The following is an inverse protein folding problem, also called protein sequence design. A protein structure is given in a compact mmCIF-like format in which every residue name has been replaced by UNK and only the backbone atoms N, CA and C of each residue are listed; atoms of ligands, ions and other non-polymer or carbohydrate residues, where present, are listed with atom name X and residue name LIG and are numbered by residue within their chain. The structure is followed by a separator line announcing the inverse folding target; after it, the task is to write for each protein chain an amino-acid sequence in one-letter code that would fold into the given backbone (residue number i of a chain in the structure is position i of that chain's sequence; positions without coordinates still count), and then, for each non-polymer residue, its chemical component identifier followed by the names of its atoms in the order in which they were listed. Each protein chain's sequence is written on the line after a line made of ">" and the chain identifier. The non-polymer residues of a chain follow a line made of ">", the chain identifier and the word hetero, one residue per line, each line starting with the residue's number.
data_IF_671868548702
#
_entry.id   IF_671868548702
#
_cell.length_a   1.000
_cell.length_b   1.000
_cell.length_c   1.000
_cell.angle_alpha   90.00
_cell.angle_beta   90.00
_cell.angle_gamma   90.00
#
_symmetry.space_group_name_H-M   'P 1'
#
loop_
_entity.id
_entity.type
_entity.pdbx_description
1 polymer ?
#
# COMPACT_ATOMS: atom_id res chain seq x y z
N UNK A 1 -6.28 12.33 -7.66
CA UNK A 1 -6.02 10.90 -7.92
C UNK A 1 -6.92 10.30 -7.11
N UNK A 2 -7.85 9.58 -7.62
CA UNK A 2 -8.63 8.61 -6.74
C UNK A 2 -7.91 7.52 -5.98
N UNK A 3 -8.40 7.03 -5.31
CA UNK A 3 -7.46 5.53 -4.32
C UNK A 3 -8.62 4.27 -4.93
N UNK A 4 -8.27 3.77 -5.56
CA UNK A 4 -8.55 2.12 -6.62
C UNK A 4 -8.87 1.48 -5.31
N UNK A 5 -9.25 0.56 -5.43
CA UNK A 5 -9.73 -0.77 -4.64
C UNK A 5 -8.54 -1.66 -5.18
N UNK A 6 -7.88 -2.51 -3.97
CA UNK A 6 -7.05 -3.35 -4.73
C UNK A 6 -6.86 -4.36 -3.45
N UNK A 7 -6.90 -5.58 -4.78
CA UNK A 7 -7.29 -6.91 -4.04
C UNK A 7 -6.31 -7.21 -2.80
N UNK A 8 -6.64 -8.47 -2.56
CA UNK A 8 -5.82 -8.46 -0.88
C UNK A 8 -4.58 -9.79 -1.13
N UNK A 9 -3.64 -9.77 -2.21
CA UNK A 9 -2.40 -10.31 -2.46
C UNK A 9 -1.33 -9.65 -2.82
N UNK A 10 -0.23 -10.70 -2.78
CA UNK A 10 1.02 -9.93 -2.25
C UNK A 10 1.19 -9.28 -3.85
N UNK A 11 1.69 -8.03 -3.73
CA UNK A 11 2.08 -7.02 -4.95
C UNK A 11 2.93 -7.47 -5.47
N UNK A 12 3.04 -7.66 -7.24
CA UNK A 12 4.53 -8.49 -7.35
C UNK A 12 5.67 -7.72 -7.79
N UNK A 13 5.18 -6.27 -7.98
CA UNK A 13 6.13 -5.23 -8.82
C UNK A 13 6.80 -4.72 -7.59
N UNK A 14 7.67 -4.86 -7.18
CA UNK A 14 8.64 -4.53 -5.90
C UNK A 14 8.56 -2.87 -5.70
N UNK A 15 8.43 -1.77 -6.73
CA UNK A 15 8.55 -0.71 -6.65
C UNK A 15 7.17 -0.06 -5.81
N UNK A 16 5.81 -0.92 -6.31
CA UNK A 16 4.35 -0.40 -6.32
C UNK A 16 4.51 -0.40 -4.42
N UNK A 17 5.16 -2.33 -3.98
CA UNK A 17 5.04 -3.10 -2.96
C UNK A 17 5.49 -2.11 -2.12
N UNK A 18 6.52 -1.34 -1.98
CA UNK A 18 8.03 -0.34 -1.34
C UNK A 18 6.59 0.77 -1.00
N UNK A 19 5.93 1.59 -2.42
CA UNK A 19 5.23 2.65 -1.83
C UNK A 19 4.34 3.00 -1.07
N UNK A 20 3.47 1.51 -1.18
CA UNK A 20 2.07 0.62 -0.53
C UNK A 20 2.52 0.55 0.89
N UNK A 21 3.82 0.02 1.01
CA UNK A 21 3.89 -0.23 2.44
C UNK A 21 4.05 0.82 2.99
N UNK A 22 5.11 2.00 2.69
CA UNK A 22 5.28 3.38 3.22
C UNK A 22 3.94 4.04 3.55
N UNK A 23 2.86 4.02 2.62
CA UNK A 23 1.84 4.41 2.72
C UNK A 23 0.90 3.97 3.61
N UNK A 24 0.86 2.80 3.69
CA UNK A 24 -0.03 1.93 4.81
C UNK A 24 0.79 2.03 6.15
N UNK A 25 2.22 1.96 6.39
CA UNK A 25 2.81 2.01 7.89
C UNK A 25 2.36 3.18 8.65
N UNK A 26 2.58 4.22 7.63
CA UNK A 26 2.09 5.55 8.22
C UNK A 26 0.62 5.34 8.93
N UNK A 27 -0.51 5.33 7.95
CA UNK A 27 -1.55 4.85 8.74
C UNK A 27 -1.47 4.23 9.86
N UNK A 28 -1.00 2.87 9.78
CA UNK A 28 -1.35 2.09 10.81
C UNK A 28 -0.85 1.97 11.83
N UNK A 29 0.43 3.37 11.91
CA UNK A 29 1.33 3.82 13.37
C UNK A 29 0.54 4.89 14.03
N UNK A 30 -0.44 5.51 13.16
CA UNK A 30 -1.56 6.50 13.60
C UNK A 30 -2.77 6.09 14.16
N UNK A 31 -3.29 4.57 14.34
CA UNK A 31 -3.85 4.36 15.03
C UNK A 31 -3.24 3.15 16.31
#
# INVERSE_FOLDING_TARGET
>A
MGRGKVQLKRIENKINRQVTFSKRRSGLLKK
#
